data_IF_155308335934
#
_entry.id   IF_155308335934
#
_cell.length_a   1.000
_cell.length_b   1.000
_cell.length_c   1.000
_cell.angle_alpha   90.00
_cell.angle_beta   90.00
_cell.angle_gamma   90.00
#
_symmetry.space_group_name_H-M   'P 1'
#
loop_
_entity.id
_entity.type
_entity.pdbx_description
1 polymer ?
#
# COMPACT_ATOMS: atom_id res chain seq x y z
N UNK A 1 -42.15 21.19 -54.28
CA UNK A 1 -40.45 21.41 -53.96
C UNK A 1 -40.48 22.45 -52.50
N UNK A 2 -41.02 22.81 -51.47
CA UNK A 2 -40.50 23.29 -50.44
C UNK A 2 -40.18 22.01 -49.38
N UNK A 3 -40.97 20.58 -49.84
CA UNK A 3 -41.01 20.02 -48.83
C UNK A 3 -39.64 18.95 -48.94
N UNK A 4 -38.97 19.10 -50.05
CA UNK A 4 -37.85 18.39 -50.47
C UNK A 4 -36.46 19.17 -49.73
N UNK A 5 -36.73 20.53 -49.89
CA UNK A 5 -35.82 21.75 -49.26
C UNK A 5 -35.73 21.20 -47.85
N UNK A 6 -36.53 21.50 -47.07
CA UNK A 6 -36.59 21.36 -46.02
C UNK A 6 -36.03 20.03 -45.13
N UNK A 7 -35.85 18.94 -46.03
CA UNK A 7 -35.54 17.66 -45.64
C UNK A 7 -33.98 17.24 -45.93
N UNK A 8 -33.51 18.05 -47.14
CA UNK A 8 -31.76 18.21 -47.41
C UNK A 8 -30.95 18.95 -46.52
N UNK A 9 -32.13 20.08 -45.48
CA UNK A 9 -31.72 20.95 -45.36
C UNK A 9 -31.50 20.76 -43.10
N UNK A 10 -32.33 19.71 -43.05
CA UNK A 10 -32.56 18.99 -41.60
C UNK A 10 -31.34 17.98 -41.89
N UNK A 11 -30.93 17.18 -42.60
CA UNK A 11 -30.19 16.36 -42.94
C UNK A 11 -28.67 17.11 -42.89
N UNK A 12 -28.32 18.02 -43.59
CA UNK A 12 -27.23 18.61 -43.93
C UNK A 12 -26.88 19.65 -42.75
N UNK A 13 -27.89 20.06 -41.41
CA UNK A 13 -27.75 20.47 -40.57
C UNK A 13 -27.37 19.26 -39.15
N UNK A 14 -27.96 18.47 -39.42
CA UNK A 14 -27.32 16.74 -38.37
C UNK A 14 -25.98 16.38 -38.78
N UNK A 15 -25.81 16.22 -40.10
CA UNK A 15 -24.38 15.77 -40.18
C UNK A 15 -23.57 16.89 -40.53
N UNK A 16 -23.70 18.66 -39.76
CA UNK A 16 -23.06 19.29 -39.80
C UNK A 16 -22.46 19.75 -38.59
N UNK A 17 -23.73 19.69 -37.59
CA UNK A 17 -23.53 18.88 -36.24
C UNK A 17 -22.88 17.56 -35.40
N UNK A 18 -23.07 16.78 -36.29
CA UNK A 18 -22.04 15.36 -36.42
C UNK A 18 -20.54 15.76 -36.72
N UNK A 19 -20.38 16.65 -37.44
CA UNK A 19 -18.92 17.00 -38.20
C UNK A 19 -18.34 17.60 -36.71
N UNK A 20 -19.32 18.87 -36.69
CA UNK A 20 -18.50 19.47 -35.37
C UNK A 20 -18.02 19.24 -34.13
N UNK A 21 -19.27 17.92 -33.28
CA UNK A 21 -18.89 17.13 -32.15
C UNK A 21 -17.50 16.32 -32.51
N UNK A 22 -17.26 15.47 -33.58
CA UNK A 22 -15.63 15.22 -33.97
C UNK A 22 -14.42 15.76 -34.22
N UNK A 23 -14.55 17.21 -33.86
CA UNK A 23 -13.16 18.14 -33.95
C UNK A 23 -13.21 19.29 -32.70
N UNK A 24 -14.19 18.82 -31.81
CA UNK A 24 -14.05 19.52 -30.42
C UNK A 24 -12.66 19.18 -29.91
N UNK A 25 -11.49 20.09 -29.63
CA UNK A 25 -10.58 19.47 -28.42
C UNK A 25 -11.36 20.31 -27.41
N UNK A 26 -10.91 18.97 -26.61
CA UNK A 26 -11.29 19.11 -24.97
C UNK A 26 -10.22 18.43 -24.06
N UNK A 27 -9.91 18.77 -22.80
CA UNK A 27 -9.09 18.29 -21.83
C UNK A 27 -9.81 18.12 -20.92
N UNK A 28 -9.25 17.54 -19.49
CA UNK A 28 -9.39 16.62 -18.24
C UNK A 28 -8.15 16.56 -18.14
N UNK A 29 -8.24 16.72 -16.47
CA UNK A 29 -7.10 15.96 -15.55
C UNK A 29 -7.62 15.05 -14.63
N UNK A 30 -6.54 14.00 -14.44
CA UNK A 30 -6.83 12.98 -13.74
C UNK A 30 -5.95 13.05 -12.43
N UNK A 31 -6.31 13.45 -11.34
CA UNK A 31 -5.66 13.98 -10.22
C UNK A 31 -5.51 12.55 -9.21
N UNK A 32 -4.38 11.42 -8.80
CA UNK A 32 -4.26 10.56 -7.97
C UNK A 32 -3.46 10.51 -6.95
N UNK A 33 -3.72 9.96 -5.90
CA UNK A 33 -3.30 9.52 -4.72
C UNK A 33 -3.02 7.52 -4.66
N UNK A 34 -2.16 7.08 -3.85
CA UNK A 34 -1.86 6.04 -3.73
C UNK A 34 -0.92 5.91 -2.74
N UNK A 35 -1.47 4.69 -2.02
CA UNK A 35 -0.52 4.15 -0.51
C UNK A 35 -0.10 5.06 0.69
N UNK A 36 -1.91 5.86 0.75
CA UNK A 36 -2.04 7.19 2.06
C UNK A 36 -1.36 6.41 3.37
N UNK A 37 -2.22 5.18 3.67
CA UNK A 37 -1.15 4.22 4.98
C UNK A 37 -1.81 5.31 5.99
N UNK A 38 -3.05 6.43 5.93
CA UNK A 38 -3.75 6.96 7.00
C UNK A 38 -3.08 8.20 7.28
N UNK A 39 -2.04 8.85 6.29
CA UNK A 39 -1.50 9.80 6.73
C UNK A 39 -2.67 11.01 6.17
N UNK A 40 -2.63 11.86 7.41
CA UNK A 40 -3.68 13.02 7.63
C UNK A 40 -2.78 14.64 7.34
N UNK A 41 -1.26 14.12 7.43
CA UNK A 41 -0.78 15.65 7.43
C UNK A 41 -1.03 16.59 5.64
N UNK A 42 -1.33 15.77 4.75
CA UNK A 42 -1.48 16.56 3.63
C UNK A 42 -2.79 16.26 3.34
N UNK A 43 -3.59 15.91 3.79
CA UNK A 43 -4.94 15.82 3.58
C UNK A 43 -5.91 17.19 2.86
N UNK A 44 -5.54 18.25 4.18
CA UNK A 44 -5.73 19.68 3.71
C UNK A 44 -5.39 20.61 2.35
N UNK A 45 -4.08 20.05 2.26
CA UNK A 45 -3.54 20.78 0.95
C UNK A 45 -3.87 19.56 -0.12
N UNK A 46 -4.02 18.69 -0.53
CA UNK A 46 -4.71 17.62 -1.69
C UNK A 46 -6.09 18.39 -1.66
N UNK A 47 -6.81 18.60 -0.66
CA UNK A 47 -8.00 19.55 -0.89
C UNK A 47 -7.85 20.98 -1.62
N UNK A 48 -6.78 21.38 -1.72
CA UNK A 48 -6.66 22.93 -2.21
C UNK A 48 -6.37 22.29 -4.05
N UNK A 49 -5.45 21.37 -3.57
CA UNK A 49 -4.82 20.81 -4.68
C UNK A 49 -6.17 20.63 -6.25
N UNK A 50 -6.97 19.86 -5.62
CA UNK A 50 -8.15 19.21 -6.12
C UNK A 50 -8.97 20.77 -6.37
N UNK A 51 -9.38 21.28 -5.52
CA UNK A 51 -10.46 22.69 -5.52
C UNK A 51 -9.30 23.34 -6.78
N UNK A 52 -8.22 23.97 -6.85
CA UNK A 52 -7.97 24.60 -7.71
C UNK A 52 -7.67 24.05 -9.33
N UNK A 53 -7.81 22.69 -8.88
CA UNK A 53 -7.97 21.94 -10.29
C UNK A 53 -8.92 21.80 -11.61
N UNK A 54 -10.13 21.82 -10.15
CA UNK A 54 -11.47 21.69 -10.90
C UNK A 54 -12.14 23.19 -11.15
N UNK A 55 -11.39 24.23 -10.67
CA UNK A 55 -11.65 25.62 -10.66
C UNK A 55 -11.34 26.03 -12.33
N UNK A 56 -10.36 24.87 -12.81
CA UNK A 56 -9.74 25.50 -13.99
C UNK A 56 -9.98 24.61 -15.31
N UNK A 57 -10.59 23.29 -15.17
CA UNK A 57 -10.43 22.10 -16.03
C UNK A 57 -11.40 21.07 -15.09
N UNK A 58 -12.25 19.98 -15.98
CA UNK A 58 -12.90 18.87 -15.59
C UNK A 58 -11.78 17.74 -14.96
N UNK A 59 -12.18 17.50 -13.88
CA UNK A 59 -11.24 16.86 -13.09
C UNK A 59 -11.79 15.63 -12.13
N UNK A 60 -11.03 14.31 -12.48
CA UNK A 60 -11.13 13.16 -11.70
C UNK A 60 -10.39 13.58 -10.64
N UNK A 61 -10.98 12.46 -9.29
CA UNK A 61 -10.00 12.52 -8.16
C UNK A 61 -10.32 10.77 -8.56
N UNK A 62 -8.66 10.15 -8.01
CA UNK A 62 -8.95 8.84 -7.83
C UNK A 62 -8.00 8.34 -7.14
N UNK A 63 -7.80 7.01 -6.32
CA UNK A 63 -7.21 6.56 -5.25
C UNK A 63 -6.63 5.27 -5.77
N UNK A 64 -4.78 4.83 -5.94
CA UNK A 64 -4.50 3.29 -6.12
C UNK A 64 -4.43 2.79 -4.86
N UNK A 65 -4.98 2.55 -3.88
CA UNK A 65 -5.22 1.78 -2.78
C UNK A 65 -4.87 1.89 -1.59
N UNK A 66 -3.85 1.53 -0.66
CA UNK A 66 -3.63 1.38 0.26
C UNK A 66 -4.05 2.64 1.65
N UNK A 67 -5.19 2.95 1.24
CA UNK A 67 -5.86 4.14 2.10
C UNK A 67 -5.34 4.05 3.56
N UNK A 68 -5.21 2.32 4.57
CA UNK A 68 -5.65 3.34 5.81
C UNK A 68 -3.75 2.01 6.54
N UNK A 69 -3.29 1.81 7.47
CA UNK A 69 -2.70 0.99 7.94
C UNK A 69 -0.95 2.26 7.90
N UNK A 70 -0.83 2.60 8.99
CA UNK A 70 0.47 3.55 9.47
C UNK A 70 -0.03 4.86 9.99
N UNK A 71 -1.54 5.06 10.57
CA UNK A 71 -1.49 6.02 11.58
C UNK A 71 -2.57 5.60 13.25
N UNK A 72 -2.53 5.30 14.04
CA UNK A 72 -3.24 5.22 15.15
C UNK A 72 -4.60 6.01 15.21
N UNK A 73 -4.81 7.31 14.79
CA UNK A 73 -6.31 7.85 14.85
C UNK A 73 -6.55 7.95 13.91
N UNK A 74 -6.69 7.63 12.74
CA UNK A 74 -6.86 6.23 11.43
C UNK A 74 -7.47 4.63 11.52
N UNK A 75 -6.93 4.35 12.19
CA UNK A 75 -6.57 3.01 12.31
C UNK A 75 -6.98 2.63 13.18
N UNK A 76 -6.97 3.13 14.40
CA UNK A 76 -7.66 2.39 15.92
C UNK A 76 -9.14 3.22 15.56
N UNK A 77 -10.00 4.41 14.84
CA UNK A 77 -10.81 4.50 14.61
C UNK A 77 -11.80 3.80 14.33
N UNK A 78 -13.02 3.97 14.85
CA UNK A 78 -14.30 3.08 14.54
C UNK A 78 -14.61 2.75 13.36
N UNK A 79 -14.77 1.72 12.86
CA UNK A 79 -14.84 1.68 11.56
C UNK A 79 -14.03 1.99 10.36
N UNK A 80 -12.30 2.39 11.14
CA UNK A 80 -11.49 3.17 10.56
C UNK A 80 -12.36 4.58 9.45
N UNK A 81 -13.41 4.55 9.60
CA UNK A 81 -14.24 5.95 9.18
C UNK A 81 -13.17 7.79 9.03
N UNK A 82 -12.55 7.75 9.20
CA UNK A 82 -11.44 9.13 8.93
C UNK A 82 -10.76 9.36 7.86
N UNK A 83 -10.43 7.99 7.01
CA UNK A 83 -10.23 8.52 6.15
C UNK A 83 -10.84 8.63 4.98
N UNK A 84 -12.24 8.11 5.55
CA UNK A 84 -13.74 7.71 4.01
C UNK A 84 -13.97 9.57 4.38
N UNK A 85 -14.22 9.78 5.26
CA UNK A 85 -14.91 11.10 5.66
C UNK A 85 -14.15 12.10 4.84
N UNK A 86 -13.02 11.86 4.75
CA UNK A 86 -11.50 13.20 4.13
C UNK A 86 -11.60 12.79 2.91
N UNK A 87 -12.12 11.92 2.51
CA UNK A 87 -12.03 11.18 0.92
C UNK A 87 -13.50 11.72 0.56
N UNK A 88 -14.32 11.97 1.29
CA UNK A 88 -15.75 12.18 0.83
C UNK A 88 -15.51 13.80 0.48
N UNK A 89 -15.13 14.84 1.69
CA UNK A 89 -14.69 15.55 1.91
C UNK A 89 -13.77 16.30 0.78
N UNK A 90 -12.76 15.70 0.70
CA UNK A 90 -12.06 16.27 -0.71
C UNK A 90 -12.68 16.34 -2.12
N UNK A 91 -14.03 14.93 -2.19
CA UNK A 91 -14.52 14.46 -3.47
C UNK A 91 -13.67 13.69 -4.46
N UNK A 92 -13.25 12.47 -3.92
CA UNK A 92 -12.74 11.63 -4.66
C UNK A 92 -14.15 10.86 -5.46
N UNK A 93 -13.58 10.36 -6.22
CA UNK A 93 -14.56 10.16 -7.44
C UNK A 93 -14.96 8.40 -7.67
N UNK A 94 -13.25 8.02 -7.52
CA UNK A 94 -13.16 6.68 -7.38
C UNK A 94 -11.79 5.70 -7.01
N UNK A 95 -12.13 4.97 -6.35
CA UNK A 95 -10.63 4.12 -5.52
C UNK A 95 -10.74 2.60 -6.11
N UNK A 96 -9.25 2.01 -6.40
CA UNK A 96 -9.33 0.72 -6.02
C UNK A 96 -8.78 0.03 -4.78
N UNK A 97 -8.43 -1.05 -4.54
CA UNK A 97 -8.33 -1.42 -3.12
C UNK A 97 -6.27 -2.07 -3.16
N UNK A 98 -6.24 -2.08 -1.99
CA UNK A 98 -4.78 -2.19 -1.38
C UNK A 98 -4.97 -3.46 -0.86
N UNK A 99 -3.75 -3.75 -0.57
CA UNK A 99 -3.46 -5.25 0.28
C UNK A 99 -3.94 -4.39 1.96
N UNK A 100 -3.33 -3.59 2.40
CA UNK A 100 -3.33 -3.24 3.85
C UNK A 100 -4.93 -2.19 3.90
N UNK A 101 -6.26 -2.61 2.99
CA UNK A 101 -7.43 -2.26 3.03
C UNK A 101 -8.14 -4.04 3.68
N UNK A 102 -7.65 -4.47 3.65
CA UNK A 102 -8.05 -5.62 4.45
C UNK A 102 -7.67 -6.03 5.79
N UNK A 103 -6.81 -5.03 6.09
CA UNK A 103 -5.67 -5.75 7.53
C UNK A 103 -6.59 -6.14 8.75
N UNK A 104 -7.80 -5.11 8.47
CA UNK A 104 -9.06 -5.04 9.64
C UNK A 104 -10.17 -6.09 9.43
N UNK A 105 -10.38 -6.84 8.49
CA UNK A 105 -11.19 -7.88 7.95
C UNK A 105 -12.03 -7.31 7.21
N UNK A 106 -13.18 -8.06 5.99
CA UNK A 106 -13.72 -7.54 5.25
C UNK A 106 -15.25 -6.78 5.68
N UNK A 107 -15.44 -7.27 7.10
CA UNK A 107 -16.86 -6.55 8.07
C UNK A 107 -16.60 -4.83 7.58
N UNK A 108 -15.23 -4.66 8.15
CA UNK A 108 -14.71 -3.03 8.54
C UNK A 108 -14.74 -2.69 7.46
N UNK A 109 -14.17 -3.23 6.24
CA UNK A 109 -14.02 -2.50 4.92
C UNK A 109 -15.08 -2.35 4.07
N UNK A 110 -15.50 -3.47 4.37
CA UNK A 110 -17.48 -2.91 3.41
C UNK A 110 -18.51 -2.16 4.23
N UNK A 111 -18.24 -1.90 5.59
CA UNK A 111 -18.80 -1.02 6.18
C UNK A 111 -17.93 0.77 5.84
N UNK A 112 -17.11 0.30 5.69
CA UNK A 112 -16.29 1.53 4.98
C UNK A 112 -16.24 2.10 3.60
N UNK A 113 -16.56 1.11 2.57
CA UNK A 113 -17.05 1.11 1.25
C UNK A 113 -18.71 1.57 1.50
N UNK A 114 -19.99 1.05 2.27
CA UNK A 114 -20.50 1.42 1.99
C UNK A 114 -21.04 2.62 2.49
N UNK A 115 -19.77 3.43 3.40
CA UNK A 115 -19.95 4.97 3.36
C UNK A 115 -19.19 6.19 2.21
N UNK A 116 -18.37 5.54 1.50
CA UNK A 116 -17.79 6.21 0.54
C UNK A 116 -18.90 6.50 -0.27
N UNK A 117 -18.72 8.41 -0.52
CA UNK A 117 -19.01 8.61 -1.95
C UNK A 117 -18.44 8.46 -3.26
N UNK A 118 -17.87 7.97 -3.66
CA UNK A 118 -17.21 7.79 -4.56
C UNK A 118 -17.26 5.92 -4.91
N UNK A 119 -16.97 5.57 -6.15
CA UNK A 119 -16.85 3.89 -6.07
C UNK A 119 -15.93 3.32 -6.07
N UNK A 120 -15.78 2.42 -5.74
CA UNK A 120 -14.52 1.40 -5.79
C UNK A 120 -14.35 -0.07 -6.21
N UNK A 121 -13.39 0.12 -7.05
CA UNK A 121 -13.70 -1.24 -7.99
C UNK A 121 -12.51 -2.26 -7.63
N UNK A 122 -12.41 -3.21 -7.77
CA UNK A 122 -10.95 -4.18 -8.15
C UNK A 122 -11.82 -5.41 -8.85
N UNK A 123 -11.78 -5.31 -10.09
CA UNK A 123 -11.79 -6.50 -10.67
C UNK A 123 -11.09 -7.94 -10.78
N UNK A 124 -10.00 -8.41 -10.17
CA UNK A 124 -9.44 -9.52 -10.03
C UNK A 124 -9.60 -10.12 -8.61
N UNK A 125 -10.79 -9.68 -7.81
CA UNK A 125 -11.17 -10.12 -6.56
C UNK A 125 -13.15 -10.49 -6.65
N UNK A 126 -13.16 -11.82 -6.36
CA UNK A 126 -14.15 -12.36 -6.51
C UNK A 126 -14.49 -12.53 -5.04
N UNK A 127 -16.43 -12.14 -4.48
CA UNK A 127 -16.72 -12.43 -3.13
C UNK A 127 -17.86 -13.42 -3.36
N UNK A 128 -17.09 -14.89 -2.48
CA UNK A 128 -18.19 -15.92 -2.45
C UNK A 128 -18.97 -15.81 -0.77
N UNK A 129 -18.69 -14.37 -0.38
CA UNK A 129 -19.31 -14.31 1.40
C UNK A 129 -20.59 -12.86 1.29
N UNK A 130 -20.60 -12.71 2.52
CA UNK A 130 -21.74 -11.77 2.64
C UNK A 130 -21.25 -10.14 2.05
N UNK A 131 -20.20 -10.04 2.57
CA UNK A 131 -19.47 -8.73 2.48
C UNK A 131 -18.90 -8.40 0.60
N UNK A 132 -18.34 -7.17 0.70
CA UNK A 132 -17.71 -6.29 -0.18
C UNK A 132 -18.65 -6.47 -1.62
N UNK A 133 -20.10 -6.58 -1.59
CA UNK A 133 -20.97 -6.74 -2.73
C UNK A 133 -20.65 -5.43 -3.68
N UNK A 134 -20.85 -4.23 -2.86
CA UNK A 134 -20.57 -2.91 -3.18
C UNK A 134 -18.96 -2.29 -4.04
N UNK A 135 -18.11 -3.68 -4.40
CA UNK A 135 -16.86 -3.37 -4.94
C UNK A 135 -17.60 -3.27 -6.63
N UNK A 136 -16.98 -2.98 -7.46
CA UNK A 136 -17.37 -2.76 -8.77
C UNK A 136 -15.90 -4.02 -9.21
N UNK A 137 -16.61 -4.65 -10.26
CA UNK A 137 -14.78 -4.35 -11.56
C UNK A 137 -14.59 -3.16 -12.13
N UNK A 138 -15.44 -2.54 -12.71
CA UNK A 138 -14.70 -1.49 -13.24
C UNK A 138 -15.92 -0.37 -12.73
N UNK A 139 -15.80 0.97 -13.17
CA UNK A 139 -16.83 1.78 -13.88
C UNK A 139 -16.14 2.85 -14.82
N UNK A 140 -16.89 3.90 -15.27
CA UNK A 140 -16.94 4.81 -16.42
C UNK A 140 -17.17 6.09 -15.81
N UNK A 141 -16.73 6.79 -16.23
CA UNK A 141 -17.01 8.53 -15.61
C UNK A 141 -17.25 9.41 -17.71
N UNK A 142 -18.20 9.97 -17.59
CA UNK A 142 -18.29 10.45 -18.89
C UNK A 142 -18.34 12.34 -18.69
N UNK A 143 -17.15 12.34 -19.52
CA UNK A 143 -16.49 14.47 -19.22
C UNK A 143 -17.82 14.92 -19.92
N UNK A 144 -18.24 16.20 -19.49
CA UNK A 144 -19.09 17.39 -20.17
C UNK A 144 -19.01 17.42 -21.47
N UNK A 145 -17.74 17.19 -22.38
CA UNK A 145 -17.86 16.98 -24.02
C UNK A 145 -17.87 15.77 -24.46
N UNK A 146 -18.51 14.61 -23.80
CA UNK A 146 -18.96 13.41 -23.98
C UNK A 146 -17.63 12.60 -24.38
N UNK A 147 -16.46 12.29 -23.39
CA UNK A 147 -15.56 11.07 -23.43
C UNK A 147 -15.46 10.84 -22.19
N UNK A 148 -16.01 9.28 -22.98
CA UNK A 148 -16.18 8.02 -21.73
C UNK A 148 -14.64 7.67 -21.34
N UNK A 149 -14.68 7.94 -20.26
CA UNK A 149 -13.24 7.89 -19.29
C UNK A 149 -13.28 6.28 -18.46
N UNK A 150 -12.95 4.93 -19.10
CA UNK A 150 -13.24 3.80 -18.09
C UNK A 150 -12.12 3.47 -17.00
N UNK A 151 -12.16 3.05 -15.82
CA UNK A 151 -11.63 2.73 -14.84
C UNK A 151 -11.64 1.38 -14.62
N UNK A 152 -10.78 0.69 -14.50
CA UNK A 152 -10.54 -0.95 -14.10
C UNK A 152 -9.13 -0.75 -12.71
N UNK A 153 -9.71 -1.59 -12.15
CA UNK A 153 -9.33 -1.59 -10.22
C UNK A 153 -8.88 -3.23 -10.38
N UNK A 154 -7.37 -3.07 -9.87
CA UNK A 154 -6.67 -4.39 -9.43
C UNK A 154 -6.12 -4.32 -8.16
N UNK A 155 -5.82 -5.35 -7.21
CA UNK A 155 -4.71 -5.49 -6.36
C UNK A 155 -4.01 -6.56 -6.73
N UNK A 156 -2.80 -6.94 -5.66
CA UNK A 156 -1.75 -7.48 -6.17
C UNK A 156 -2.59 -8.88 -5.05
N UNK A 157 -1.97 -10.44 -6.29
CA UNK A 157 -2.20 -11.31 -5.05
C UNK A 157 -0.67 -12.55 -5.74
N UNK A 158 -0.66 -13.26 -4.50
CA UNK A 158 0.24 -14.18 -4.35
C UNK A 158 0.29 -15.99 -4.57
N UNK A 159 0.78 -16.61 -5.02
CA UNK A 159 1.54 -18.05 -4.66
C UNK A 159 0.03 -18.29 -3.53
N UNK A 160 -0.28 -18.17 -2.64
CA UNK A 160 -0.92 -18.12 -1.94
C UNK A 160 -2.62 -17.87 -2.02
N UNK A 161 -2.88 -17.10 -3.24
CA UNK A 161 -4.46 -16.81 -3.76
C UNK A 161 -4.97 -15.54 -3.36
N UNK A 162 -3.88 -14.86 -2.53
CA UNK A 162 -4.62 -13.31 -1.90
C UNK A 162 -3.28 -12.45 -1.59
N UNK A 163 -3.67 -10.97 -1.97
CA UNK A 163 -2.49 -10.17 -1.39
C UNK A 163 -1.97 -10.63 0.20
N UNK A 164 -1.29 -9.76 0.23
CA UNK A 164 -0.22 -9.51 1.47
C UNK A 164 -1.03 -9.54 2.72
N UNK A 165 -0.88 -10.00 3.44
CA UNK A 165 -1.98 -10.25 4.54
C UNK A 165 -2.09 -11.14 5.68
N UNK A 166 -3.29 -10.92 6.57
CA UNK A 166 -3.76 -12.32 7.49
C UNK A 166 -4.46 -12.76 6.81
N UNK A 167 -4.68 -14.27 6.36
CA UNK A 167 -5.02 -15.30 5.78
C UNK A 167 -6.78 -15.26 6.52
N UNK A 168 -7.29 -14.81 7.52
CA UNK A 168 -8.37 -14.85 7.98
C UNK A 168 -9.03 -13.63 7.44
N UNK A 169 -8.80 -13.13 7.09
CA UNK A 169 -9.27 -11.53 5.95
C UNK A 169 -9.57 -11.58 5.06
N UNK A 170 -9.10 -12.96 4.56
CA UNK A 170 -9.19 -12.88 3.04
C UNK A 170 -10.25 -14.70 2.51
N UNK A 171 -11.01 -15.03 4.03
CA UNK A 171 -11.55 -16.23 3.87
C UNK A 171 -12.67 -15.81 3.48
N UNK A 172 -13.08 -16.67 2.13
CA UNK A 172 -14.37 -16.43 0.99
C UNK A 172 -14.22 -15.43 0.06
N UNK A 173 -12.65 -15.15 0.03
CA UNK A 173 -12.45 -14.39 -1.10
C UNK A 173 -11.49 -15.09 -2.30
N UNK A 174 -11.53 -14.65 -3.64
CA UNK A 174 -10.99 -15.35 -4.47
C UNK A 174 -9.97 -14.13 -5.06
N UNK A 175 -8.60 -14.03 -5.75
CA UNK A 175 -7.89 -13.99 -6.05
C UNK A 175 -7.01 -13.97 -7.34
N UNK A 176 -7.78 -13.72 -8.65
CA UNK A 176 -7.31 -14.12 -9.82
C UNK A 176 -6.02 -13.59 -10.06
N UNK A 177 -5.06 -13.59 -11.06
CA UNK A 177 -3.56 -13.29 -10.98
C UNK A 177 -4.45 -11.23 -12.00
N UNK A 178 -3.59 -10.66 -11.41
CA UNK A 178 -3.83 -9.28 -11.67
C UNK A 178 -3.64 -8.93 -13.26
N UNK A 179 -2.88 -9.23 -13.47
CA UNK A 179 -2.00 -8.82 -14.73
C UNK A 179 -3.14 -9.34 -16.34
N UNK A 180 -3.51 -10.91 -15.65
CA UNK A 180 -4.30 -11.92 -16.18
C UNK A 180 -5.90 -10.84 -16.79
N UNK A 181 -5.94 -10.48 -15.12
CA UNK A 181 -7.52 -9.65 -15.30
C UNK A 181 -7.78 -8.76 -15.96
N UNK A 182 -6.41 -7.72 -16.26
CA UNK A 182 -6.11 -6.50 -16.17
C UNK A 182 -6.31 -6.31 -17.68
N UNK A 183 -5.72 -7.53 -18.66
CA UNK A 183 -5.31 -7.50 -19.90
C UNK A 183 -6.80 -7.79 -20.53
N UNK A 184 -7.85 -8.87 -19.74
CA UNK A 184 -8.83 -9.39 -20.17
C UNK A 184 -10.05 -7.90 -19.66
N UNK A 185 -9.78 -6.99 -18.58
CA UNK A 185 -11.02 -6.32 -18.74
C UNK A 185 -10.66 -4.99 -19.48
N UNK A 186 -8.99 -4.84 -19.98
CA UNK A 186 -8.63 -4.03 -21.09
C UNK A 186 -9.44 -4.37 -22.49
N UNK A 187 -9.56 -5.36 -22.46
CA UNK A 187 -9.88 -5.93 -23.59
C UNK A 187 -11.07 -5.79 -24.10
N UNK A 188 -11.81 -5.68 -23.16
CA UNK A 188 -13.57 -5.81 -22.84
C UNK A 188 -13.85 -4.15 -22.75
N UNK A 189 -13.45 -3.43 -22.47
CA UNK A 189 -13.52 -1.81 -22.04
C UNK A 189 -13.38 -1.12 -23.77
N UNK A 190 -14.81 -0.23 -23.64
CA UNK A 190 -15.13 0.24 -25.15
C UNK A 190 -14.63 1.86 -25.14
N UNK A 191 -14.19 2.25 -23.58
CA UNK A 191 -14.02 3.75 -23.06
C UNK A 191 -12.82 4.44 -24.59
N UNK A 192 -13.66 5.99 -24.46
CA UNK A 192 -11.86 6.65 -25.35
C UNK A 192 -10.98 6.70 -24.91
N UNK A 193 -10.80 6.35 -23.42
CA UNK A 193 -9.84 6.45 -22.81
C UNK A 193 -9.78 5.64 -21.58
N UNK A 194 -8.44 4.52 -21.56
CA UNK A 194 -8.40 3.62 -20.71
C UNK A 194 -7.31 3.69 -19.34
N UNK A 195 -8.28 3.76 -18.22
CA UNK A 195 -7.26 3.83 -16.77
C UNK A 195 -7.10 2.38 -16.03
N UNK A 196 -6.12 2.10 -15.81
CA UNK A 196 -5.79 1.09 -14.45
C UNK A 196 -5.55 1.81 -13.41
N UNK A 197 -6.03 1.09 -12.64
CA UNK A 197 -5.79 1.46 -10.99
C UNK A 197 -5.22 0.32 -10.61
N UNK A 198 -4.20 0.56 -10.25
CA UNK A 198 -3.20 -1.01 -9.92
C UNK A 198 -2.52 -0.85 -8.54
N UNK A 199 -3.01 -1.69 -7.88
CA UNK A 199 -2.20 -2.06 -6.96
C UNK A 199 -1.38 -3.41 -6.75
N UNK A 200 -0.81 -3.74 -8.09
CA UNK A 200 -0.05 -4.73 -8.14
C UNK A 200 1.14 -4.20 -8.00
N UNK A 201 2.10 -3.38 -7.70
CA UNK A 201 3.60 -2.98 -8.04
C UNK A 201 3.76 -2.29 -9.31
N UNK A 202 4.99 -1.43 -9.10
CA UNK A 202 5.73 -1.19 -10.39
C UNK A 202 6.32 -2.03 -10.80
N UNK A 203 6.65 -2.87 -10.62
CA UNK A 203 7.60 -3.78 -11.50
C UNK A 203 6.36 -4.72 -12.64
N UNK A 204 5.19 -5.30 -12.04
CA UNK A 204 4.42 -5.53 -12.60
C UNK A 204 3.87 -4.68 -13.58
N UNK A 205 3.65 -3.41 -13.17
CA UNK A 205 2.76 -2.28 -13.54
C UNK A 205 2.98 -2.15 -15.47
N UNK A 206 4.95 -2.32 -15.30
CA UNK A 206 5.51 -2.28 -16.13
C UNK A 206 5.62 -2.88 -17.34
N UNK A 207 5.81 -4.08 -16.63
CA UNK A 207 5.48 -4.89 -17.57
C UNK A 207 4.43 -5.39 -18.50
N UNK A 208 3.11 -5.32 -17.84
CA UNK A 208 1.96 -4.89 -17.87
C UNK A 208 2.14 -4.40 -19.07
N UNK A 209 2.36 -2.71 -19.54
CA UNK A 209 2.35 -1.60 -20.01
C UNK A 209 3.57 -2.61 -21.31
N UNK A 210 4.67 -3.19 -21.10
CA UNK A 210 5.21 -3.40 -21.81
C UNK A 210 4.99 -4.69 -23.28
N UNK A 211 4.26 -5.63 -22.36
CA UNK A 211 3.55 -6.76 -23.47
C UNK A 211 1.94 -6.46 -23.76
N UNK A 212 1.22 -5.42 -23.04
CA UNK A 212 -0.26 -5.44 -23.38
C UNK A 212 -0.08 -3.70 -23.48
N UNK A 213 -0.58 -3.64 -24.94
CA UNK A 213 -0.91 -1.84 -25.17
C UNK A 213 -2.18 -1.34 -25.08
N UNK A 214 -2.82 -1.96 -24.16
CA UNK A 214 -4.74 -1.75 -24.03
C UNK A 214 -5.03 -0.44 -23.17
N UNK A 215 -4.03 0.03 -22.34
CA UNK A 215 -4.18 1.05 -21.45
C UNK A 215 -3.72 2.08 -22.10
N UNK A 216 -4.11 3.45 -21.57
CA UNK A 216 -3.53 4.66 -21.91
C UNK A 216 -2.58 5.35 -20.77
N UNK A 217 -3.38 5.27 -20.03
CA UNK A 217 -2.97 5.34 -18.25
C UNK A 217 -2.56 3.95 -17.51
N UNK A 218 -2.20 3.61 -16.49
CA UNK A 218 -1.74 3.20 -15.37
C UNK A 218 -1.15 4.17 -14.59
N UNK A 219 -2.13 4.36 -13.10
CA UNK A 219 -1.63 4.81 -12.25
C UNK A 219 -1.70 3.44 -10.89
N UNK A 220 -0.38 3.23 -10.64
CA UNK A 220 0.00 2.29 -9.37
C UNK A 220 0.02 2.68 -8.11
N UNK A 221 0.20 1.59 -7.47
CA UNK A 221 1.01 1.77 -5.80
C UNK A 221 1.44 0.24 -5.60
N UNK A 222 1.41 0.05 -4.09
CA UNK A 222 2.06 -1.25 -3.32
C UNK A 222 3.83 -1.17 -3.03
N UNK A 223 4.26 -0.45 -3.97
CA UNK A 223 5.53 -0.65 -4.31
C UNK A 223 6.62 1.03 -3.58
N UNK A 224 5.32 1.86 -2.91
CA UNK A 224 5.79 3.01 -3.04
C UNK A 224 6.96 3.86 -3.82
N UNK A 225 6.92 3.86 -5.04
CA UNK A 225 8.13 4.38 -5.84
C UNK A 225 7.12 5.95 -6.30
N UNK A 226 8.24 6.95 -6.59
CA UNK A 226 7.66 7.95 -7.28
C UNK A 226 8.32 7.84 -8.52
N UNK A 227 7.35 7.69 -9.45
CA UNK A 227 7.12 6.94 -10.90
C UNK A 227 6.61 7.76 -12.24
N UNK A 228 7.19 8.12 -12.98
CA UNK A 228 6.68 8.63 -14.05
C UNK A 228 7.00 8.35 -15.07
N UNK A 229 6.86 7.69 -16.19
CA UNK A 229 7.21 7.08 -17.12
C UNK A 229 6.04 6.44 -18.39
N UNK A 230 7.12 7.01 -19.30
CA UNK A 230 5.65 5.89 -20.51
C UNK A 230 6.55 4.89 -21.05
N UNK A 231 5.82 3.95 -21.09
CA UNK A 231 6.08 2.18 -21.66
C UNK A 231 5.32 2.20 -23.01
N UNK A 232 5.47 1.86 -24.32
CA UNK A 232 4.75 1.82 -25.32
C UNK A 232 3.55 2.09 -25.42
N UNK A 233 3.43 3.77 -25.10
CA UNK A 233 2.55 4.78 -25.10
C UNK A 233 1.89 4.74 -24.02
N UNK A 234 2.06 3.49 -23.25
CA UNK A 234 1.20 3.94 -21.57
C UNK A 234 1.89 4.30 -21.16
N UNK A 235 1.09 5.42 -20.61
CA UNK A 235 1.82 6.16 -19.23
C UNK A 235 1.57 5.43 -17.85
N UNK A 236 2.33 5.23 -17.08
CA UNK A 236 2.64 5.01 -15.84
C UNK A 236 3.41 5.67 -14.67
N UNK A 237 2.11 5.86 -13.73
CA UNK A 237 2.48 6.68 -12.76
C UNK A 237 2.44 6.51 -11.67
N UNK A 238 2.96 6.23 -10.39
CA UNK A 238 3.63 6.64 -8.73
C UNK A 238 3.71 7.30 -7.94
N UNK A 239 2.62 8.13 -7.21
CA UNK A 239 2.67 8.82 -6.10
C UNK A 239 3.69 9.07 -5.18
N UNK A 240 4.92 7.57 -4.73
CA UNK A 240 5.54 7.12 -3.28
C UNK A 240 4.07 6.92 -2.69
N UNK A 241 4.20 7.29 -1.47
CA UNK A 241 3.43 7.21 -0.71
C UNK A 241 3.30 8.22 0.88
N UNK A 242 2.15 8.25 1.51
CA UNK A 242 2.26 9.11 3.04
C UNK A 242 1.64 10.60 1.82
N UNK A 243 1.10 10.66 1.12
CA UNK A 243 0.45 11.95 0.82
C UNK A 243 1.36 12.93 0.16
N UNK A 244 3.00 12.67 0.24
CA UNK A 244 4.11 13.65 -0.47
C UNK A 244 3.71 13.96 -1.42
N UNK A 245 3.26 13.59 -2.11
CA UNK A 245 2.74 14.05 -3.62
C UNK A 245 1.22 13.84 -3.99
N UNK A 246 1.12 14.39 -5.19
CA UNK A 246 -0.38 13.49 -6.17
C UNK A 246 -0.31 13.83 -7.90
N UNK A 247 -0.51 12.61 -8.12
CA UNK A 247 -0.58 12.48 -9.51
C UNK A 247 -1.34 13.26 -10.26
N UNK A 248 -1.51 13.85 -11.68
CA UNK A 248 -1.71 14.88 -12.47
C UNK A 248 -1.40 14.58 -13.69
N UNK A 249 -2.35 13.53 -14.27
CA UNK A 249 -3.00 13.12 -15.43
C UNK A 249 -3.25 13.96 -16.74
N UNK A 250 -2.96 14.69 -17.48
CA UNK A 250 -2.87 15.43 -17.98
C UNK A 250 -3.60 15.00 -19.60
N UNK A 251 -4.62 15.15 -19.91
CA UNK A 251 -5.52 14.06 -20.78
C UNK A 251 -5.90 15.27 -21.91
N UNK A 252 -5.43 15.31 -23.23
CA UNK A 252 -6.07 16.38 -24.47
C UNK A 252 -6.44 15.45 -25.77
N UNK A 253 -7.71 15.58 -25.93
CA UNK A 253 -8.42 14.83 -26.89
C UNK A 253 -8.88 15.62 -28.03
N UNK A 254 -9.43 15.07 -29.26
CA UNK A 254 -10.10 15.75 -30.24
C UNK A 254 -10.89 14.56 -30.85
N UNK A 255 -12.32 15.19 -30.53
CA UNK A 255 -13.60 13.86 -30.65
C UNK A 255 -12.85 12.95 -29.42
N UNK A 256 -13.44 11.89 -29.68
CA UNK A 256 -12.74 10.65 -28.97
C UNK A 256 -11.68 9.81 -29.37
N UNK A 257 -10.81 10.89 -29.68
CA UNK A 257 -9.10 10.60 -29.95
C UNK A 257 -8.37 11.49 -28.92
N UNK A 258 -7.23 10.50 -28.20
CA UNK A 258 -6.11 10.99 -26.95
C UNK A 258 -5.06 11.55 -28.44
N UNK A 259 -4.84 12.62 -27.71
CA UNK A 259 -3.96 13.63 -29.01
C UNK A 259 -2.48 13.61 -28.03
N UNK A 260 -2.61 13.83 -26.24
CA UNK A 260 -1.68 13.90 -25.55
C UNK A 260 -1.71 12.94 -24.29
N UNK A 261 -1.20 12.80 -23.69
CA UNK A 261 -1.17 12.41 -22.45
C UNK A 261 0.27 12.81 -21.84
N UNK A 262 -0.07 13.81 -20.53
CA UNK A 262 1.06 14.32 -19.74
C UNK A 262 0.80 13.76 -18.40
N UNK A 263 1.53 13.36 -17.58
CA UNK A 263 1.81 13.09 -16.20
C UNK A 263 2.75 13.66 -15.87
N UNK A 264 2.75 13.96 -14.10
CA UNK A 264 3.48 14.73 -13.61
C UNK A 264 3.48 14.44 -12.03
N UNK A 265 4.04 14.34 -10.97
CA UNK A 265 4.46 13.95 -9.76
C UNK A 265 4.14 15.38 -9.30
N UNK A 266 3.63 16.13 -8.48
CA UNK A 266 3.33 17.32 -7.84
C UNK A 266 3.37 17.22 -6.59
N UNK A 267 4.52 17.98 -5.67
CA UNK A 267 4.72 18.03 -4.21
C UNK A 267 3.79 18.35 -3.41
N UNK A 268 2.81 18.22 -2.58
CA UNK A 268 1.58 18.39 -2.01
C UNK A 268 1.75 19.31 -0.96
N UNK A 269 3.20 19.80 -0.65
CA UNK A 269 3.58 20.85 0.07
C UNK A 269 3.56 21.93 -0.98
N UNK A 270 3.32 22.34 -1.53
CA UNK A 270 3.22 23.51 -2.37
C UNK A 270 2.26 24.35 -2.37
N UNK A 271 1.28 23.53 -1.90
CA UNK A 271 -0.33 23.74 -1.86
C UNK A 271 -0.53 24.63 -0.51
N UNK A 272 -1.38 25.78 -0.04
CA UNK A 272 -1.65 25.76 0.72
C UNK A 272 -2.71 24.98 1.76
N UNK A 273 -3.28 24.83 3.19
CA UNK A 273 -3.92 23.89 3.49
C UNK A 273 -5.59 24.62 3.68
N UNK A 274 -6.18 23.89 2.56
CA UNK A 274 -7.70 23.89 3.19
C UNK A 274 -8.18 24.04 4.82
N UNK A 275 -8.77 24.89 5.12
CA UNK A 275 -9.40 24.88 6.37
C UNK A 275 -10.26 24.09 6.75
N UNK A 276 -11.54 23.91 6.03
CA UNK A 276 -12.34 22.87 6.38
C UNK A 276 -11.96 21.71 6.71
N UNK A 277 -11.30 21.08 5.24
CA UNK A 277 -10.51 19.55 5.96
C UNK A 277 -9.49 19.32 7.13
N UNK A 278 -8.44 21.14 7.38
CA UNK A 278 -7.82 21.10 7.91
C UNK A 278 -8.51 20.58 9.43
N UNK A 279 -9.14 21.70 9.65
CA UNK A 279 -10.37 21.30 10.58
C UNK A 279 -10.84 19.69 10.83
N UNK A 280 -11.31 19.28 10.46
CA UNK A 280 -11.74 18.08 10.35
C UNK A 280 -9.90 16.70 10.41
N UNK A 281 -9.23 17.06 10.16
CA UNK A 281 -7.95 16.37 10.38
C UNK A 281 -7.41 17.08 11.92
N UNK A 282 -8.16 17.71 12.29
CA UNK A 282 -7.73 18.29 14.05
C UNK A 282 -8.66 17.94 14.82
N UNK A 283 -10.14 17.40 14.00
CA UNK A 283 -10.50 17.02 15.13
C UNK A 283 -10.41 15.19 15.36
N UNK A 284 -10.04 14.41 14.16
CA UNK A 284 -9.45 13.23 13.91
C UNK A 284 -8.17 13.04 15.30
N UNK A 285 -7.29 13.90 14.73
CA UNK A 285 -6.06 14.14 16.38
C UNK A 285 -6.44 14.44 17.39
N UNK A 286 -7.70 15.27 17.88
CA UNK A 286 -7.81 15.41 19.49
C UNK A 286 -7.74 14.03 20.55
N UNK A 287 -7.99 12.87 19.72
CA UNK A 287 -8.44 11.70 20.74
C UNK A 287 -7.26 11.57 21.77
N UNK A 288 -7.28 11.81 22.95
CA UNK A 288 -6.77 12.07 24.23
C UNK A 288 -6.10 10.97 24.41
N UNK A 289 -7.03 9.43 24.39
CA UNK A 289 -6.27 8.19 24.05
C UNK A 289 -5.05 7.94 23.82
N UNK A 290 -4.51 8.32 22.39
CA UNK A 290 -3.85 8.23 21.71
C UNK A 290 -2.70 9.01 22.10
N UNK A 291 -2.33 10.06 22.93
CA UNK A 291 -1.60 11.02 23.43
C UNK A 291 -1.02 10.34 24.53
N UNK A 292 -1.71 9.31 25.35
CA UNK A 292 -1.13 8.63 27.02
C UNK A 292 0.46 8.13 26.87
N UNK A 293 0.99 8.85 27.40
CA UNK A 293 2.15 8.58 27.73
C UNK A 293 2.57 7.14 28.41
N UNK A 294 2.96 5.91 27.67
CA UNK A 294 3.17 4.64 27.98
C UNK A 294 4.29 4.66 28.43
N UNK A 295 5.77 5.49 28.77
CA UNK A 295 6.78 5.09 28.72
C UNK A 295 7.92 6.05 28.46
N UNK A 296 9.14 5.90 28.50
CA UNK A 296 10.04 6.74 27.68
C UNK A 296 11.38 5.77 26.96
N UNK A 297 11.88 6.60 26.44
CA UNK A 297 13.03 6.07 25.88
C UNK A 297 14.48 6.71 26.32
N UNK A 298 15.42 5.96 26.83
CA UNK A 298 16.44 6.68 27.55
C UNK A 298 17.85 6.96 26.51
N UNK A 299 17.66 7.12 25.37
CA UNK A 299 18.08 7.63 24.66
C UNK A 299 17.68 7.78 22.68
N UNK A 300 17.85 8.19 22.24
CA UNK A 300 17.72 8.16 20.89
C UNK A 300 18.01 7.16 20.07
N UNK A 301 16.74 6.26 19.85
CA UNK A 301 17.27 5.12 18.58
C UNK A 301 17.18 5.36 16.58
N UNK A 302 17.96 4.36 16.56
CA UNK A 302 17.09 4.43 15.07
C UNK A 302 16.71 3.08 14.70
N UNK A 303 16.25 2.60 13.45
CA UNK A 303 15.70 1.85 12.83
C UNK A 303 15.85 0.55 13.01
N UNK A 304 17.45 0.47 13.37
CA UNK A 304 18.23 -1.22 13.87
C UNK A 304 17.96 -1.82 15.42
N UNK A 305 18.06 -0.34 16.36
CA UNK A 305 17.47 -0.16 17.55
C UNK A 305 15.96 -0.41 17.68
N UNK A 306 15.44 0.03 17.01
CA UNK A 306 13.79 -0.32 17.10
C UNK A 306 13.47 -1.85 16.43
N UNK A 307 14.32 -2.48 15.81
CA UNK A 307 14.32 -3.68 15.23
C UNK A 307 14.60 -4.52 16.54
N UNK A 308 15.94 -4.28 17.29
CA UNK A 308 16.69 -4.68 18.25
C UNK A 308 15.57 -4.88 19.26
N UNK A 309 14.92 -3.88 19.50
CA UNK A 309 13.95 -3.57 20.94
C UNK A 309 12.36 -4.86 20.46
N UNK A 310 11.52 -4.54 19.44
CA UNK A 310 10.63 -5.16 18.92
C UNK A 310 11.18 -6.62 18.82
N UNK A 311 12.04 -7.81 18.65
CA UNK A 311 12.28 -9.08 19.00
C UNK A 311 12.72 -8.97 20.58
N UNK A 312 13.12 -8.06 20.94
CA UNK A 312 13.59 -8.16 22.53
C UNK A 312 12.01 -8.35 23.39
N UNK A 313 10.80 -7.39 22.92
CA UNK A 313 9.92 -7.45 23.58
C UNK A 313 9.40 -8.66 23.34
N UNK A 314 9.00 -9.37 21.82
CA UNK A 314 8.39 -10.27 21.86
C UNK A 314 8.62 -11.73 22.74
N UNK A 315 9.92 -11.71 22.47
CA UNK A 315 10.75 -13.02 23.51
C UNK A 315 10.53 -12.59 24.79
N UNK A 316 11.10 -11.50 25.47
CA UNK A 316 10.45 -11.42 26.87
C UNK A 316 8.70 -11.91 27.04
N UNK A 317 7.42 -11.19 26.61
CA UNK A 317 6.52 -10.86 26.66
C UNK A 317 5.76 -12.72 26.68
N UNK A 318 7.09 -13.72 25.45
CA UNK A 318 6.47 -15.21 25.41
C UNK A 318 7.24 -15.94 25.94
N UNK A 319 8.50 -15.61 26.73
CA UNK A 319 9.25 -16.43 27.46
C UNK A 319 9.83 -17.55 26.67
N UNK A 320 10.37 -17.25 25.17
CA UNK A 320 10.89 -17.96 24.30
C UNK A 320 11.97 -17.27 24.51
N UNK A 321 13.68 -18.64 23.86
CA UNK A 321 14.23 -18.50 23.82
C UNK A 321 15.69 -17.25 23.28
N UNK A 322 14.62 -17.02 21.31
CA UNK A 322 14.91 -16.39 20.62
C UNK A 322 13.47 -15.53 20.25
N UNK A 323 13.53 -14.08 20.31
CA UNK A 323 12.83 -13.14 19.56
C UNK A 323 13.24 -13.23 18.18
N UNK A 324 12.37 -13.22 16.98
CA UNK A 324 12.74 -12.98 15.77
C UNK A 324 11.49 -12.07 14.78
N UNK A 325 11.90 -10.70 14.54
CA UNK A 325 11.16 -9.86 14.09
C UNK A 325 11.42 -9.68 12.50
N UNK A 326 10.90 -9.69 11.51
CA UNK A 326 10.91 -8.75 10.45
C UNK A 326 11.08 -7.05 10.13
N UNK A 327 12.50 -6.65 9.26
CA UNK A 327 12.35 -5.32 9.20
C UNK A 327 11.23 -4.26 8.86
N UNK A 328 10.57 -4.77 8.00
CA UNK A 328 9.21 -4.01 7.50
C UNK A 328 8.32 -3.71 8.06
N UNK A 329 7.98 -4.97 9.25
CA UNK A 329 7.09 -4.48 10.55
C UNK A 329 7.36 -3.51 11.71
N UNK A 330 8.37 -3.05 11.55
CA UNK A 330 9.05 -2.16 12.32
C UNK A 330 9.02 -0.73 11.19
N UNK A 331 7.47 0.28 11.63
CA UNK A 331 7.23 1.41 10.56
C UNK A 331 8.17 2.93 10.59
N UNK A 332 8.63 3.06 11.41
CA UNK A 332 9.40 4.10 12.18
C UNK A 332 10.69 4.23 11.79
N UNK A 333 11.08 4.32 10.53
CA UNK A 333 12.13 4.29 9.92
C UNK A 333 13.38 5.51 10.53
N UNK A 334 13.07 6.56 10.71
CA UNK A 334 14.10 7.08 11.63
C UNK A 334 14.05 6.99 12.69
N UNK A 335 13.72 6.09 13.68
CA UNK A 335 13.72 5.81 14.51
C UNK A 335 13.08 6.35 15.64
N UNK A 336 13.59 6.57 17.25
CA UNK A 336 12.48 6.93 18.01
C UNK A 336 13.54 8.13 18.95
N UNK A 337 13.05 9.82 18.98
CA UNK A 337 13.89 10.30 20.18
C UNK A 337 14.00 9.90 21.47
N UNK A 338 15.31 10.36 22.18
CA UNK A 338 14.84 10.18 23.62
C UNK A 338 13.88 11.01 23.96
N UNK A 339 13.42 10.45 24.86
CA UNK A 339 11.91 10.92 25.75
C UNK A 339 10.76 9.91 25.77
N UNK A 340 9.36 11.09 25.92
CA UNK A 340 8.35 10.15 26.50
C UNK A 340 7.92 9.50 25.08
N UNK A 341 7.23 8.35 24.77
CA UNK A 341 6.27 7.40 24.16
C UNK A 341 5.22 7.36 24.42
N UNK A 342 4.41 7.66 23.57
CA UNK A 342 2.83 8.03 23.44
C UNK A 342 2.33 6.60 22.80
N UNK A 343 0.85 6.08 23.56
CA UNK A 343 -0.08 4.91 22.63
C UNK A 343 0.45 4.62 20.97
N UNK A 344 -0.27 6.01 20.59
CA UNK A 344 0.04 7.03 19.06
C UNK A 344 1.31 6.12 18.46
N UNK A 345 2.55 6.25 19.09
CA UNK A 345 3.65 6.03 18.90
C UNK A 345 4.02 4.35 18.63
N UNK A 346 3.86 3.28 19.61
CA UNK A 346 3.79 2.24 20.05
C UNK A 346 2.97 1.96 18.51
N UNK A 347 1.40 2.20 18.39
CA UNK A 347 0.83 1.83 17.15
C UNK A 347 1.42 2.35 15.75
N UNK A 348 1.78 3.60 15.60
CA UNK A 348 2.82 3.64 14.31
C UNK A 348 4.14 2.81 14.05
N UNK A 349 4.27 2.23 15.11
CA UNK A 349 5.53 1.38 14.85
C UNK A 349 5.31 0.41 14.15
N UNK A 350 3.96 -0.70 14.94
CA UNK A 350 3.50 -1.88 14.60
C UNK A 350 2.27 -1.68 14.61
N UNK A 351 1.01 -0.93 12.91
CA UNK A 351 0.70 -0.43 12.65
C UNK A 351 -0.44 -1.75 12.20
N UNK A 352 0.09 -3.31 12.59
CA UNK A 352 -0.53 -4.58 11.44
C UNK A 352 -1.74 -5.14 12.23
N UNK A 353 -1.34 -5.01 13.73
CA UNK A 353 -2.33 -6.22 14.49
C UNK A 353 -1.76 -7.26 14.49
N UNK A 354 -0.29 -7.52 14.75
CA UNK A 354 0.30 -8.95 14.41
C UNK A 354 0.46 -9.55 15.48
N UNK A 355 0.48 -10.58 15.26
CA UNK A 355 -0.13 -11.77 16.65
C UNK A 355 1.62 -12.17 16.49
N UNK A 356 1.92 -13.28 17.56
CA UNK A 356 3.47 -13.57 17.74
C UNK A 356 2.62 -15.57 17.72
N UNK A 357 3.76 -15.98 16.78
CA UNK A 357 3.98 -17.55 16.91
C UNK A 357 5.06 -17.90 17.56
N UNK A 358 4.58 -19.09 19.15
CA UNK A 358 5.65 -19.33 19.61
C UNK A 358 6.18 -20.82 18.69
N UNK A 359 6.94 -20.53 17.91
CA UNK A 359 7.63 -22.35 17.27
C UNK A 359 8.64 -22.92 17.61
N UNK A 360 8.96 -23.87 17.46
CA UNK A 360 10.35 -24.78 17.47
C UNK A 360 11.05 -24.98 15.96
N UNK A 361 12.27 -24.31 15.96
CA UNK A 361 13.15 -24.23 15.16
C UNK A 361 14.43 -24.86 15.27
N UNK A 362 15.30 -25.75 14.50
CA UNK A 362 16.87 -25.72 14.75
C UNK A 362 17.51 -24.88 13.71
N UNK A 363 18.63 -24.71 14.20
CA UNK A 363 19.41 -23.60 13.55
C UNK A 363 20.20 -24.15 12.01
N UNK A 364 19.57 -25.40 11.21
CA UNK A 364 19.35 -24.96 9.83
C UNK A 364 18.09 -24.96 9.38
N UNK A 365 16.74 -25.02 10.08
CA UNK A 365 15.73 -24.24 9.45
C UNK A 365 16.02 -22.41 9.55
N UNK A 366 16.31 -22.17 10.42
CA UNK A 366 16.52 -20.62 10.55
C UNK A 366 17.56 -20.59 9.23
N UNK A 367 18.19 -21.20 9.17
CA UNK A 367 19.77 -20.81 8.09
C UNK A 367 19.05 -21.07 7.21
N UNK A 368 18.00 -21.49 6.43
CA UNK A 368 17.62 -21.94 5.24
C UNK A 368 16.73 -20.70 5.08
N UNK A 369 15.57 -19.96 6.18
CA UNK A 369 14.49 -19.43 6.15
C UNK A 369 15.80 -17.96 5.84
N UNK A 370 16.72 -17.57 6.42
CA UNK A 370 17.33 -15.94 6.67
C UNK A 370 18.38 -16.64 5.00
N UNK A 371 18.78 -17.42 4.07
CA UNK A 371 19.63 -17.53 3.34
C UNK A 371 18.33 -17.37 1.78
N UNK A 372 17.18 -18.15 2.20
CA UNK A 372 16.63 -17.56 1.39
C UNK A 372 15.67 -16.36 1.01
N UNK A 373 15.77 -15.39 2.22
CA UNK A 373 15.11 -14.59 2.31
C UNK A 373 15.75 -13.12 2.19
N UNK A 374 17.25 -13.94 2.51
CA UNK A 374 18.31 -12.39 1.70
C UNK A 374 18.45 -12.41 0.07
N UNK A 375 18.06 -13.85 -0.21
CA UNK A 375 18.50 -13.70 -1.64
C UNK A 375 17.39 -13.50 -2.54
N UNK A 376 16.03 -13.19 -1.52
CA UNK A 376 14.81 -13.11 -2.65
C UNK A 376 14.56 -11.63 -3.26
N UNK A 377 14.47 -11.95 -4.33
CA UNK A 377 14.66 -10.80 -5.59
C UNK A 377 13.41 -9.72 -5.89
N UNK A 378 12.27 -10.26 -5.44
CA UNK A 378 11.19 -9.24 -5.46
C UNK A 378 11.12 -8.03 -5.67
N UNK A 379 12.11 -7.28 -5.07
CA UNK A 379 12.94 -6.04 -4.64
C UNK A 379 14.64 -5.57 -5.43
N UNK A 380 14.84 -6.98 -6.76
CA UNK A 380 16.45 -6.82 -6.73
C UNK A 380 17.29 -5.84 -6.95
N UNK A 381 16.35 -4.42 -6.84
CA UNK A 381 17.63 -3.21 -6.81
C UNK A 381 17.75 -2.92 -5.53
N UNK A 382 16.75 -2.99 -4.68
CA UNK A 382 17.15 -2.95 -2.60
C UNK A 382 17.18 -4.32 -2.13
N UNK A 383 17.21 -5.51 -2.93
CA UNK A 383 17.97 -6.97 -2.55
C UNK A 383 19.10 -6.48 -1.48
N UNK A 384 19.31 -8.12 -0.55
CA UNK A 384 20.39 -8.24 -0.09
C UNK A 384 20.59 -7.31 1.14
N UNK A 385 19.93 -7.06 2.26
CA UNK A 385 19.52 -6.32 2.91
C UNK A 385 19.14 -7.59 4.18
N UNK A 386 19.51 -7.27 5.68
CA UNK A 386 19.43 -7.55 6.39
C UNK A 386 17.32 -7.57 6.83
N UNK A 387 17.06 -8.91 6.59
CA UNK A 387 15.52 -8.17 7.07
C UNK A 387 14.93 -9.18 8.49
N UNK A 388 15.32 -10.23 8.41
CA UNK A 388 15.40 -10.52 9.66
C UNK A 388 15.91 -10.24 10.91
N UNK A 389 15.55 -9.15 11.64
CA UNK A 389 16.26 -8.82 12.95
C UNK A 389 16.25 -10.28 14.28
N UNK A 390 17.17 -10.64 14.96
CA UNK A 390 16.77 -11.50 16.07
C UNK A 390 17.54 -11.14 17.92
N UNK A 391 17.06 -11.69 18.44
CA UNK A 391 17.69 -11.67 19.92
C UNK A 391 19.24 -12.49 19.81
N UNK A 392 18.97 -13.24 19.38
CA UNK A 392 20.62 -13.97 18.51
C UNK A 392 21.20 -13.24 17.44
N UNK A 393 22.52 -13.19 17.61
CA UNK A 393 23.90 -12.98 16.72
C UNK A 393 23.70 -14.38 15.75
N UNK A 394 23.67 -13.60 14.40
CA UNK A 394 24.16 -14.46 13.26
C UNK A 394 24.80 -13.79 11.96
N UNK A 395 25.85 -14.51 10.70
CA UNK A 395 25.99 -13.75 9.91
C UNK A 395 26.07 -14.89 8.76
N UNK A 396 25.47 -13.67 8.10
CA UNK A 396 24.91 -13.97 6.48
C UNK A 396 26.19 -13.97 5.79
N UNK A 397 26.57 -15.57 5.19
CA UNK A 397 27.99 -15.38 4.61
C UNK A 397 27.47 -15.17 2.81
N UNK A 398 28.06 -14.69 2.53
CA UNK A 398 27.83 -13.96 1.08
C UNK A 398 28.95 -14.45 -0.02
N UNK A 399 28.83 -15.12 -1.09
CA UNK A 399 29.80 -14.52 -2.53
C UNK A 399 30.08 -13.30 -3.04
N UNK A 400 31.15 -13.80 -4.06
CA UNK A 400 31.47 -12.20 -4.89
C UNK A 400 30.33 -11.51 -5.58
N UNK A 401 29.25 -12.14 -5.54
CA UNK A 401 27.79 -11.62 -5.88
C UNK A 401 27.18 -11.50 -4.82
N UNK A 402 27.24 -11.32 -4.21
CA UNK A 402 26.87 -10.64 -2.93
C UNK A 402 25.52 -11.72 -2.77
N UNK A 403 25.12 -12.77 -3.04
CA UNK A 403 24.56 -13.75 -2.73
C UNK A 403 24.86 -14.92 -1.89
N UNK A 404 23.93 -14.45 -0.30
CA UNK A 404 24.01 -15.78 0.23
C UNK A 404 23.86 -16.92 0.00
N UNK A 405 25.09 -17.97 0.62
CA UNK A 405 24.73 -19.64 0.83
C UNK A 405 24.87 -20.55 2.14
N UNK A 406 25.19 -19.07 3.23
CA UNK A 406 25.21 -19.93 4.43
C UNK A 406 24.99 -18.75 5.44
N UNK A 407 24.60 -19.30 6.93
CA UNK A 407 24.50 -18.37 7.90
C UNK A 407 25.44 -19.09 9.20
N UNK A 408 26.11 -18.50 9.51
CA UNK A 408 27.39 -18.72 11.01
C UNK A 408 25.84 -18.55 12.11
N UNK A 409 26.09 -19.52 12.66
CA UNK A 409 25.53 -18.29 14.20
C UNK A 409 26.49 -19.24 15.74
N UNK A 410 27.07 -18.16 15.96
CA UNK A 410 27.88 -17.76 17.13
C UNK A 410 27.35 -18.57 18.44
N UNK A 411 26.25 -18.66 18.30
CA UNK A 411 25.73 -18.99 20.02
C UNK A 411 24.96 -20.40 19.85
N UNK A 412 24.52 -20.53 18.86
CA UNK A 412 23.83 -21.83 18.68
C UNK A 412 24.09 -23.52 18.31
N UNK A 413 23.34 -24.56 19.01
CA UNK A 413 24.05 -25.47 18.68
C UNK A 413 23.55 -26.09 17.44
N UNK A 414 24.24 -26.89 16.72
CA UNK A 414 23.28 -27.87 15.67
C UNK A 414 22.42 -28.87 16.50
N UNK A 415 21.27 -29.14 15.54
CA UNK A 415 20.86 -30.31 16.15
C UNK A 415 19.92 -29.96 17.44
N UNK A 416 20.38 -28.73 17.97
CA UNK A 416 19.38 -28.50 19.30
C UNK A 416 17.91 -27.77 18.99
N UNK A 417 17.15 -27.81 19.15
CA UNK A 417 15.85 -27.13 19.05
C UNK A 417 15.58 -25.97 19.43
N UNK A 418 15.31 -24.80 19.17
CA UNK A 418 15.10 -23.82 20.34
C UNK A 418 13.37 -23.23 20.04
N UNK A 419 12.93 -22.63 21.05
CA UNK A 419 11.75 -22.34 21.35
C UNK A 419 11.71 -20.87 20.87
N UNK A 420 11.50 -20.34 19.80
CA UNK A 420 11.08 -19.40 18.95
C UNK A 420 10.04 -18.45 19.12
N UNK A 421 10.10 -16.88 19.61
CA UNK A 421 8.91 -16.08 19.22
C UNK A 421 8.85 -15.64 17.38
N UNK A 422 8.22 -15.72 16.69
CA UNK A 422 8.05 -15.01 15.44
C UNK A 422 6.90 -14.30 14.98
N UNK A 423 7.30 -13.04 14.55
CA UNK A 423 5.56 -12.41 13.63
C UNK A 423 4.87 -13.08 13.19
N UNK A 424 3.66 -13.49 12.94
CA UNK A 424 2.68 -14.00 12.25
C UNK A 424 2.64 -14.12 10.79
N UNK A 425 3.31 -12.92 10.16
CA UNK A 425 3.92 -12.23 8.82
C UNK A 425 4.95 -13.06 8.11
N UNK A 426 5.89 -13.12 9.18
CA UNK A 426 7.28 -14.12 8.75
C UNK A 426 6.63 -15.77 9.07
N UNK A 427 5.63 -16.01 9.95
CA UNK A 427 5.06 -17.31 9.61
C UNK A 427 4.40 -17.83 8.56
N UNK A 428 3.64 -16.93 7.99
CA UNK A 428 2.42 -16.89 6.73
C UNK A 428 3.01 -16.92 5.32
N UNK A 429 3.90 -15.76 5.25
CA UNK A 429 3.99 -14.87 4.37
C UNK A 429 5.70 -15.23 3.48
N UNK A 430 6.38 -16.13 4.36
CA UNK A 430 7.71 -16.25 4.28
C UNK A 430 7.84 -18.07 3.61
N UNK A 431 7.84 -17.62 2.10
CA UNK A 431 7.97 -19.30 1.48
C UNK A 431 8.90 -20.10 2.00
N UNK A 432 9.92 -20.01 2.70
CA UNK A 432 10.50 -21.19 3.48
C UNK A 432 10.86 -20.93 4.26
N UNK A 433 9.36 -20.59 5.47
CA UNK A 433 9.16 -21.11 6.87
C UNK A 433 9.29 -22.45 7.05
N UNK A 434 9.76 -22.80 7.82
CA UNK A 434 9.37 -24.28 8.41
C UNK A 434 9.92 -24.69 9.81
N UNK A 435 8.84 -24.72 10.43
CA UNK A 435 8.84 -25.76 12.14
C UNK A 435 8.48 -26.35 12.53
N UNK A 436 9.10 -27.58 13.71
CA UNK A 436 8.51 -28.57 14.42
C UNK A 436 7.45 -28.88 15.18
N UNK A 437 7.00 -27.29 15.35
CA UNK A 437 5.79 -27.45 16.31
C UNK A 437 5.14 -25.72 15.91
N UNK A 438 4.20 -25.34 16.07
CA UNK A 438 3.70 -24.12 16.12
C UNK A 438 2.86 -23.76 16.96
N UNK A 439 2.31 -23.00 17.85
CA UNK A 439 1.56 -22.43 18.50
C UNK A 439 1.16 -20.67 18.27
N UNK A 440 0.15 -20.38 18.00
CA UNK A 440 -0.19 -19.01 17.59
C UNK A 440 -0.77 -18.42 19.06
N UNK A 441 -0.12 -17.15 19.29
CA UNK A 441 -0.40 -16.47 21.19
C UNK A 441 -1.72 -15.63 20.13
N UNK A 442 -2.91 -15.20 21.17
CA UNK A 442 -3.87 -14.56 21.03
C UNK A 442 -3.45 -12.73 21.72
N UNK A 443 -2.46 -12.69 21.63
CA UNK A 443 -1.49 -11.48 22.15
C UNK A 443 -1.32 -10.74 21.12
N UNK A 444 -1.71 -9.40 20.75
CA UNK A 444 -1.18 -8.47 19.90
C UNK A 444 -0.07 -7.95 20.04
N UNK A 445 0.91 -7.90 19.24
CA UNK A 445 2.29 -7.09 19.45
C UNK A 445 2.40 -5.57 19.85
N UNK A 446 1.70 -4.83 19.79
CA UNK A 446 0.96 -3.87 20.28
C UNK A 446 0.74 -3.74 21.56
N UNK A 447 0.39 -5.02 21.95
CA UNK A 447 -0.37 -5.08 23.46
C UNK A 447 1.05 -5.43 24.36
N UNK A 448 1.78 -6.13 23.75
CA UNK A 448 3.28 -6.63 24.38
C UNK A 448 3.97 -5.00 24.58
N UNK A 449 4.37 -4.65 23.21
CA UNK A 449 5.11 -3.04 23.26
C UNK A 449 4.49 -2.38 24.52
N UNK A 450 3.08 -1.99 24.70
CA UNK A 450 2.51 -1.30 25.61
C UNK A 450 2.82 -1.83 27.14
N UNK A 451 2.63 -2.79 27.28
CA UNK A 451 3.19 -3.76 28.51
C UNK A 451 4.56 -3.65 29.02
N UNK A 452 5.55 -3.82 28.09
CA UNK A 452 6.86 -3.26 28.37
C UNK A 452 7.22 -2.29 28.71
N UNK A 453 6.89 -0.92 27.58
CA UNK A 453 6.89 0.44 28.13
C UNK A 453 6.70 0.80 29.43
N UNK A 454 5.32 -0.01 29.73
CA UNK A 454 4.93 0.16 31.15
C UNK A 454 5.61 -0.56 32.09
N UNK A 455 6.18 -1.18 32.14
CA UNK A 455 6.85 -2.08 32.56
C UNK A 455 8.36 -1.66 33.21
N UNK A 456 9.28 -1.54 32.34
CA UNK A 456 10.66 -1.17 31.79
C UNK A 456 10.93 0.18 31.86
N UNK A 457 10.15 1.50 32.15
CA UNK A 457 10.90 2.59 31.48
C UNK A 457 11.58 3.49 32.16
N UNK A 458 12.62 3.87 32.02
CA UNK A 458 13.32 4.45 30.63
C UNK A 458 13.56 3.04 30.15
N UNK A 459 13.33 2.86 28.83
CA UNK A 459 13.96 2.05 28.04
C UNK A 459 15.37 1.99 27.13
N UNK A 460 16.03 1.03 27.40
CA UNK A 460 17.44 1.24 26.57
C UNK A 460 17.07 -0.20 25.79
N UNK A 461 17.93 0.14 24.60
CA UNK A 461 18.04 -0.56 23.43
C UNK A 461 19.51 -0.16 22.65
N UNK A 462 20.19 -1.10 22.40
CA UNK A 462 21.17 -0.86 21.20
C UNK A 462 20.92 -0.63 19.68
N UNK A 463 21.52 0.29 19.01
CA UNK A 463 21.48 1.06 17.91
C UNK A 463 22.05 0.55 16.82
N UNK A 464 23.06 -0.69 17.70
CA UNK A 464 23.82 -1.69 16.81
C UNK A 464 23.57 -3.26 16.20
N UNK A 465 23.12 -3.01 15.01
CA UNK A 465 22.71 -4.82 14.35
C UNK A 465 23.77 -5.78 15.47
N UNK A 466 23.12 -6.61 15.59
CA UNK A 466 23.63 -7.99 15.88
C UNK A 466 23.70 -9.24 15.19
N UNK A 467 23.48 -8.88 13.88
CA UNK A 467 23.33 -9.57 12.40
C UNK A 467 24.11 -8.83 11.34
N UNK A 468 25.02 -9.35 10.67
CA UNK A 468 26.01 -8.93 10.10
C UNK A 468 26.27 -9.92 8.36
N UNK A 469 26.11 -8.89 7.70
CA UNK A 469 26.84 -9.67 6.25
C UNK A 469 28.30 -9.72 6.18
N UNK A 470 29.07 -11.37 5.87
CA UNK A 470 30.51 -11.50 5.83
C UNK A 470 30.64 -11.99 4.28
N UNK A 471 31.56 -11.32 3.55
CA UNK A 471 31.83 -11.54 2.23
C UNK A 471 33.21 -12.52 2.57
N UNK A 472 33.03 -13.98 2.43
CA UNK A 472 33.55 -14.67 1.96
C UNK A 472 34.50 -15.05 1.02
N UNK A 473 35.55 -14.39 0.82
CA UNK A 473 36.77 -15.00 -0.38
C UNK A 473 36.60 -16.26 -0.52
N UNK A 474 36.71 -16.76 -1.37
CA UNK A 474 36.70 -18.36 -2.02
C UNK A 474 38.36 -18.42 -1.67
N UNK A 475 39.38 -18.22 -0.84
CA UNK A 475 41.03 -18.89 -0.92
C UNK A 475 41.04 -20.03 -1.27
#
# INVERSE_FOLDING_TARGET
>A
MKKVVSIVTAFAFSFFLLFFVGYRKSEFVILSTNDMHGSLDNMARLATAVKECRDTVFTIVVDAGDRWTGNAYVDLAEGRLPMIRLMNAIGYDIATLGNHDFDTGQQVLDNAVEKAEFEVVCANMESEGKWLDNVGESTHIVTPEGVEVDFIGVVTSYSNGHPDGNDNNFEGLKFADPQIVAEREGDDSNGDVKVLLSHMGHDRDLALAERYGGYDVIIGGHTHRLLDTVVNGTVVGQTQRKLKYVGATKVKMRGSRVVSIEYENIPLKNYAKDAEVEAQVKEIEANPALQEVVGEMAHSTNHVGLCNLQTKIIKEATGAEIGIYHRGGVRIIDGLPKGNVMVKTLFDNEPFFSQVHLVEMTPSQLRKLIVEKYNDTVNAKESHCIDLYATTPYHIIVDENDMAYDVYFPRLREGRKYKIAVADYVARNYAHFECESEVRLPMLVYDMDKAYFEKNSPVEVSNEPLQRVVVRNQR
#
